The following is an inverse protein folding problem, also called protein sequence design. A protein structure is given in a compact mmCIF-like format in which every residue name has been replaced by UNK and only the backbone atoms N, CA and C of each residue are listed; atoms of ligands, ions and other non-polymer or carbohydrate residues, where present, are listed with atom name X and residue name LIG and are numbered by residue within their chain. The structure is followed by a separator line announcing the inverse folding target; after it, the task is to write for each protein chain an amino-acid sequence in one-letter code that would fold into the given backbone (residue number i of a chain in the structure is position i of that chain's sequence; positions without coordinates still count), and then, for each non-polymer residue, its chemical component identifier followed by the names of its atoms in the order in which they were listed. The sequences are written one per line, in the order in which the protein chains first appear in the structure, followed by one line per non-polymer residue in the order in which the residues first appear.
data_IF_742894365650
#
_entry.id   IF_742894365650
#
_cell.length_a   1.000
_cell.length_b   1.000
_cell.length_c   1.000
_cell.angle_alpha   90.00
_cell.angle_beta   90.00
_cell.angle_gamma   90.00
#
_symmetry.space_group_name_H-M   'P 1'
#
loop_
_entity.id
_entity.type
_entity.pdbx_description
1 polymer ?
#
# COMPACT_ATOMS: atom_id res chain seq x y z
N UNK A 1 -2.25 -27.13 5.19
CA UNK A 1 -2.01 -26.40 3.83
C UNK A 1 -1.79 -25.12 4.36
N UNK A 2 -0.31 -24.43 4.50
CA UNK A 2 0.13 -23.17 4.88
C UNK A 2 -0.17 -22.12 3.14
N UNK A 3 -0.93 -21.13 3.55
CA UNK A 3 -0.74 -20.35 2.25
C UNK A 3 0.37 -19.45 3.18
N UNK A 4 0.59 -18.96 2.01
CA UNK A 4 2.12 -17.58 1.74
C UNK A 4 1.29 -16.44 2.19
N UNK A 5 0.44 -16.41 2.35
CA UNK A 5 -0.70 -14.89 2.21
C UNK A 5 -0.68 -13.70 1.73
N UNK A 6 0.50 -14.22 0.50
CA UNK A 6 1.06 -13.10 -0.11
C UNK A 6 0.07 -12.78 -1.22
N UNK A 7 -0.20 -11.23 -1.19
CA UNK A 7 -1.14 -11.01 -2.28
C UNK A 7 -0.59 -10.30 -3.51
N UNK A 8 -1.31 -10.43 -4.28
CA UNK A 8 -0.60 -9.75 -5.85
C UNK A 8 -0.22 -8.17 -5.69
N UNK A 9 0.55 -8.01 -6.23
CA UNK A 9 0.59 -6.30 -6.33
C UNK A 9 -0.05 -6.00 -7.87
N UNK A 10 -1.10 -5.50 -7.54
CA UNK A 10 -2.08 -5.13 -8.60
C UNK A 10 -1.23 -3.88 -9.47
N UNK A 11 -0.93 -2.46 -8.54
CA UNK A 11 -0.80 -1.42 -9.21
C UNK A 11 0.37 -0.68 -7.68
N UNK A 12 1.20 -0.14 -8.55
CA UNK A 12 2.82 0.12 -7.85
C UNK A 12 2.79 1.83 -8.85
N UNK A 13 2.66 2.85 -7.79
CA UNK A 13 2.38 4.59 -8.43
C UNK A 13 3.22 5.42 -7.13
N UNK A 14 3.96 6.26 -8.18
CA UNK A 14 4.95 7.09 -7.39
C UNK A 14 4.08 8.72 -7.15
N UNK A 15 4.26 8.83 -6.00
CA UNK A 15 3.06 10.61 -5.85
C UNK A 15 4.24 11.62 -6.10
N UNK A 16 4.71 12.37 -7.01
CA UNK A 16 6.13 13.31 -7.04
C UNK A 16 5.50 14.46 -5.99
N UNK A 17 4.30 14.95 -5.66
CA UNK A 17 3.89 16.10 -5.25
C UNK A 17 4.30 16.25 -3.26
N UNK A 18 3.27 14.69 -3.26
CA UNK A 18 3.48 14.34 -1.73
C UNK A 18 5.11 13.34 -1.39
N UNK A 19 5.96 12.78 -2.36
CA UNK A 19 6.50 12.21 -2.23
C UNK A 19 6.51 10.42 -2.02
N UNK A 20 5.32 10.15 -1.80
CA UNK A 20 4.65 8.75 -1.32
C UNK A 20 5.02 7.93 -2.36
N UNK A 21 4.80 6.39 -1.82
CA UNK A 21 4.61 5.18 -3.40
C UNK A 21 3.14 4.32 -2.65
N UNK A 22 1.90 4.90 -3.70
CA UNK A 22 0.74 3.92 -3.23
C UNK A 22 1.18 2.37 -4.23
N UNK A 23 0.64 1.74 -3.33
CA UNK A 23 0.56 0.21 -3.56
C UNK A 23 -0.71 -0.16 -3.66
N UNK A 24 -1.20 -1.45 -4.53
CA UNK A 24 -2.86 -1.71 -4.72
C UNK A 24 -2.31 -3.00 -4.13
N UNK A 25 -2.82 -4.29 -3.55
CA UNK A 25 -2.60 -5.38 -3.47
C UNK A 25 -3.91 -6.41 -3.30
N UNK A 26 -3.57 -7.25 -4.15
CA UNK A 26 -4.93 -8.00 -4.55
C UNK A 26 -6.07 -6.51 -4.24
N UNK A 27 -7.43 -6.95 -3.82
CA UNK A 27 -8.33 -6.33 -4.29
C UNK A 27 -8.73 -4.69 -3.65
N UNK A 28 -8.28 -4.89 -2.38
CA UNK A 28 -8.68 -3.86 -1.39
C UNK A 28 -7.40 -3.68 -0.49
N UNK A 29 -6.33 -3.91 -0.79
CA UNK A 29 -5.05 -4.03 0.34
C UNK A 29 -4.92 -2.45 -0.51
N UNK A 30 -4.37 -1.36 0.15
CA UNK A 30 -4.15 0.10 -0.37
C UNK A 30 -2.67 0.29 0.88
N UNK A 31 -1.58 0.50 0.35
CA UNK A 31 -0.62 1.29 1.35
C UNK A 31 -0.05 1.74 0.41
N UNK A 32 0.44 3.35 1.57
CA UNK A 32 1.30 4.17 1.31
C UNK A 32 2.52 3.91 1.88
N UNK A 33 3.49 4.20 1.41
CA UNK A 33 5.26 4.28 2.31
C UNK A 33 5.93 5.35 1.45
N UNK A 34 6.09 6.39 2.88
CA UNK A 34 6.66 7.31 2.25
C UNK A 34 8.29 7.38 2.56
N UNK A 35 8.71 8.57 2.45
CA UNK A 35 10.43 8.67 2.38
C UNK A 35 11.18 8.57 3.28
N UNK A 36 10.40 8.56 4.29
CA UNK A 36 10.89 8.14 5.61
C UNK A 36 10.96 6.73 6.22
N UNK A 37 10.27 6.03 5.56
CA UNK A 37 10.49 4.93 5.70
C UNK A 37 9.44 4.00 6.49
N UNK A 38 8.40 5.09 6.73
CA UNK A 38 6.69 4.77 7.57
C UNK A 38 6.24 4.47 6.24
N UNK A 39 5.09 3.75 6.67
CA UNK A 39 3.87 2.96 5.61
C UNK A 39 2.63 2.79 6.87
N UNK A 40 1.88 3.19 5.77
CA UNK A 40 0.31 3.29 6.18
C UNK A 40 -0.62 2.26 5.35
N UNK A 41 -1.52 1.57 6.18
CA UNK A 41 -3.01 1.16 4.97
C UNK A 41 -3.73 2.81 4.81
N UNK A 42 -4.29 2.81 4.02
CA UNK A 42 -4.99 4.02 4.08
C UNK A 42 -6.37 3.43 4.15
N UNK A 43 -7.12 2.78 4.56
CA UNK A 43 -8.31 2.05 5.35
C UNK A 43 -8.18 2.24 6.73
N UNK A 44 -7.18 2.78 7.25
CA UNK A 44 -6.96 2.65 9.04
C UNK A 44 -7.58 3.65 10.20
N UNK A 45 -7.90 4.92 8.74
CA UNK A 45 -8.73 5.89 9.86
C UNK A 45 -9.41 7.06 8.69
N UNK A 46 -10.24 7.02 8.17
CA UNK A 46 -11.41 8.61 8.31
C UNK A 46 -12.85 7.68 8.70
N UNK A 47 -13.00 8.22 10.02
CA UNK A 47 -14.32 8.85 10.71
C UNK A 47 -14.17 9.71 11.54
#
# INVERSE_FOLDING_TARGET
MLSNCFRDIQVFRYNPQERYIFILAGDNLQILVFPNGIWRFINETEL
#
